data_IF_452604502672
#
_entry.id   IF_452604502672
#
_cell.length_a   1.000
_cell.length_b   1.000
_cell.length_c   1.000
_cell.angle_alpha   90.00
_cell.angle_beta   90.00
_cell.angle_gamma   90.00
#
_symmetry.space_group_name_H-M   'P 1'
#
loop_
_entity.id
_entity.type
_entity.pdbx_description
1 polymer ?
#
# COMPACT_ATOMS: atom_id res chain seq x y z
N UNK A 1 9.68 -3.82 -7.46
CA UNK A 1 8.95 -3.11 -6.82
C UNK A 1 9.34 -1.57 -7.69
N UNK A 2 7.95 -0.70 -7.83
CA UNK A 2 8.14 0.42 -8.66
C UNK A 2 8.99 1.63 -7.46
N UNK A 3 10.17 2.22 -8.59
CA UNK A 3 10.81 3.10 -7.86
C UNK A 3 9.93 4.51 -7.96
N UNK A 4 9.86 5.01 -6.78
CA UNK A 4 9.30 6.21 -6.23
C UNK A 4 10.40 7.52 -5.91
N UNK A 5 11.54 7.11 -5.76
CA UNK A 5 12.40 8.17 -5.53
C UNK A 5 12.66 9.31 -5.99
N UNK A 6 12.47 9.77 -7.35
CA UNK A 6 11.82 10.90 -7.96
C UNK A 6 10.82 11.50 -7.62
N UNK A 7 9.82 10.50 -7.36
CA UNK A 7 8.19 11.18 -6.71
C UNK A 7 8.68 11.73 -5.20
N UNK A 8 9.40 11.19 -4.54
CA UNK A 8 9.26 11.50 -3.13
C UNK A 8 10.30 12.95 -3.04
N UNK A 9 11.20 12.65 -3.62
CA UNK A 9 12.49 13.85 -4.11
C UNK A 9 11.92 15.06 -4.98
N UNK A 10 10.56 15.15 -5.20
CA UNK A 10 10.19 16.04 -5.94
C UNK A 10 10.45 16.59 -7.77
N UNK A 11 10.85 15.46 -8.08
CA UNK A 11 11.35 15.33 -9.46
C UNK A 11 10.54 15.22 -10.41
N UNK A 12 9.81 14.48 -9.83
CA UNK A 12 8.65 13.94 -10.68
C UNK A 12 7.09 13.84 -10.24
N UNK A 13 6.34 13.85 -10.98
CA UNK A 13 5.19 14.11 -10.17
C UNK A 13 4.02 12.20 -10.65
N UNK A 14 4.02 11.96 -9.66
CA UNK A 14 2.91 10.66 -9.89
C UNK A 14 2.50 10.38 -10.92
N UNK A 15 1.67 10.95 -11.77
CA UNK A 15 1.14 10.93 -12.51
C UNK A 15 1.76 10.43 -14.07
N UNK A 16 2.99 11.29 -13.91
CA UNK A 16 3.89 11.72 -14.65
C UNK A 16 4.87 9.77 -14.92
N UNK A 17 5.26 9.40 -13.46
CA UNK A 17 5.57 8.14 -13.24
C UNK A 17 4.64 6.90 -13.57
N UNK A 18 3.59 6.78 -13.11
CA UNK A 18 2.60 6.26 -13.65
C UNK A 18 2.62 5.91 -15.65
N UNK A 19 2.55 6.83 -16.11
CA UNK A 19 2.38 6.69 -17.59
C UNK A 19 3.19 6.14 -17.50
N UNK A 20 4.90 5.42 -17.80
CA UNK A 20 5.91 4.69 -18.09
C UNK A 20 6.03 3.30 -17.34
N UNK A 21 4.84 3.32 -16.45
CA UNK A 21 4.91 1.84 -15.76
C UNK A 21 3.64 0.75 -16.54
N UNK A 22 4.39 -0.08 -17.01
CA UNK A 22 3.89 -1.04 -17.76
C UNK A 22 3.17 -1.91 -17.31
N UNK A 23 1.89 -2.62 -17.66
CA UNK A 23 1.02 -3.68 -16.81
C UNK A 23 1.78 -5.01 -16.57
N UNK A 24 2.77 -5.42 -17.05
CA UNK A 24 3.76 -6.11 -16.28
C UNK A 24 4.51 -6.22 -15.18
N UNK A 25 5.09 -4.37 -14.85
CA UNK A 25 5.33 -4.31 -13.57
C UNK A 25 4.90 -3.76 -12.80
N UNK A 26 3.24 -3.17 -13.21
CA UNK A 26 2.02 -3.52 -12.00
C UNK A 26 1.97 -4.77 -11.79
N UNK A 27 1.80 -5.87 -12.62
CA UNK A 27 1.19 -7.07 -11.71
C UNK A 27 2.81 -7.65 -10.67
N UNK A 28 4.09 -7.16 -11.30
CA UNK A 28 5.24 -7.71 -10.50
C UNK A 28 5.09 -7.21 -9.34
N UNK A 29 4.72 -6.02 -9.62
CA UNK A 29 4.73 -5.39 -8.11
C UNK A 29 3.79 -5.22 -7.18
N UNK A 30 2.76 -5.91 -7.17
CA UNK A 30 1.82 -6.36 -6.52
C UNK A 30 2.09 -7.70 -5.97
N UNK A 31 2.33 -8.81 -6.94
CA UNK A 31 2.69 -9.72 -6.31
C UNK A 31 3.96 -9.98 -5.08
N UNK A 32 5.32 -8.62 -5.44
CA UNK A 32 5.87 -8.98 -4.35
C UNK A 32 5.45 -8.22 -3.12
N UNK A 33 4.25 -7.25 -3.35
CA UNK A 33 3.67 -6.48 -2.09
C UNK A 33 2.77 -8.07 -1.05
N UNK A 34 2.43 -8.49 -1.77
CA UNK A 34 1.77 -9.86 -1.22
C UNK A 34 2.60 -10.59 -0.60
N UNK A 35 3.65 -11.32 -1.20
CA UNK A 35 4.54 -11.94 -0.93
C UNK A 35 5.34 -11.23 0.36
N UNK A 36 5.33 -10.28 -0.01
CA UNK A 36 6.17 -9.08 1.18
C UNK A 36 5.12 -9.54 2.92
N UNK A 37 4.01 -9.02 2.79
CA UNK A 37 3.23 -9.26 3.74
C UNK A 37 2.88 -10.48 4.01
N UNK A 38 3.13 -11.64 3.25
CA UNK A 38 2.73 -12.81 3.89
C UNK A 38 4.20 -13.25 4.40
N UNK A 39 5.23 -13.14 3.88
CA UNK A 39 6.66 -12.91 4.88
C UNK A 39 6.42 -12.76 5.88
N UNK A 40 6.15 -11.76 6.11
CA UNK A 40 6.07 -10.42 7.42
C UNK A 40 5.05 -11.07 8.58
N UNK A 41 4.22 -11.99 8.00
CA UNK A 41 3.67 -12.81 8.92
C UNK A 41 3.14 -14.31 8.85
N UNK A 42 4.34 -14.57 8.21
CA UNK A 42 4.31 -16.56 8.18
C UNK A 42 5.41 -17.15 8.93
N UNK A 43 6.13 -16.58 9.79
CA UNK A 43 6.88 -16.90 11.13
C UNK A 43 5.97 -16.47 11.95
N UNK A 44 5.08 -15.65 12.72
CA UNK A 44 4.96 -15.06 13.14
C UNK A 44 3.67 -16.11 14.72
N UNK A 45 3.55 -16.24 15.52
CA UNK A 45 2.62 -16.94 16.56
C UNK A 45 1.32 -15.65 16.87
N UNK A 46 0.09 -16.05 16.83
CA UNK A 46 -1.02 -15.53 17.34
C UNK A 46 -0.60 -14.50 18.24
N UNK A 47 0.02 -14.58 19.01
CA UNK A 47 0.62 -13.93 20.25
C UNK A 47 1.47 -12.60 19.64
N UNK A 48 2.39 -12.89 18.56
CA UNK A 48 3.12 -11.58 18.32
C UNK A 48 2.37 -10.75 17.21
N UNK A 49 1.47 -11.43 16.92
CA UNK A 49 0.45 -10.72 15.56
C UNK A 49 -0.54 -10.03 16.60
N UNK A 50 -1.19 -10.12 17.24
CA UNK A 50 -1.87 -9.40 18.30
C UNK A 50 -1.15 -8.64 19.47
N UNK A 51 0.10 -8.45 19.15
CA UNK A 51 1.34 -7.75 20.56
C UNK A 51 0.85 -6.27 20.27
N UNK A 52 0.80 -5.82 20.97
CA UNK A 52 0.49 -3.86 21.16
C UNK A 52 1.63 -3.64 21.60
N UNK A 53 2.99 -2.93 20.54
CA UNK A 53 3.92 -2.59 21.11
C UNK A 53 3.34 -0.71 21.81
N UNK A 54 4.39 -0.99 22.80
CA UNK A 54 4.81 0.93 23.23
C UNK A 54 5.39 1.59 22.08
N UNK A 55 5.01 2.68 21.80
CA UNK A 55 5.55 3.33 20.58
C UNK A 55 5.17 4.97 21.23
N UNK A 56 5.95 5.44 21.74
CA UNK A 56 6.09 6.73 22.05
C UNK A 56 5.86 8.18 20.80
N UNK A 57 6.17 7.44 19.63
CA UNK A 57 5.89 8.73 18.34
C UNK A 57 4.68 8.13 17.99
N UNK A 58 3.65 6.94 18.11
CA UNK A 58 2.65 6.98 18.01
C UNK A 58 1.67 8.03 18.46
N UNK A 59 0.45 8.70 17.93
CA UNK A 59 -0.75 9.31 18.31
C UNK A 59 -1.13 8.56 19.59
N UNK A 60 -1.19 9.30 20.93
CA UNK A 60 -1.72 8.80 21.93
C UNK A 60 -0.52 8.00 22.43
N UNK A 61 0.55 7.21 22.24
CA UNK A 61 1.68 6.83 22.84
C UNK A 61 1.00 4.89 22.65
N UNK A 62 0.27 4.95 21.46
CA UNK A 62 -0.34 3.01 21.85
C UNK A 62 0.05 3.07 19.85
N UNK A 63 0.83 1.86 20.09
CA UNK A 63 1.14 1.20 18.08
C UNK A 63 0.51 0.18 17.76
N UNK A 64 0.19 0.15 16.79
CA UNK A 64 -1.03 -0.80 16.24
C UNK A 64 -0.17 -2.28 15.96
N UNK A 65 -1.20 -3.68 16.06
CA UNK A 65 -0.02 -4.65 15.89
C UNK A 65 0.21 -4.54 14.48
N UNK A 66 1.14 -5.74 14.43
CA UNK A 66 1.43 -6.07 12.76
C UNK A 66 -0.05 -6.62 12.17
N UNK A 67 -0.88 -7.65 13.00
CA UNK A 67 -1.91 -7.97 12.49
C UNK A 67 -3.03 -6.38 11.66
N UNK A 68 -3.11 -5.61 12.45
CA UNK A 68 -3.92 -4.47 11.68
C UNK A 68 -3.15 -3.80 10.82
N UNK A 69 -1.84 -3.79 10.65
CA UNK A 69 -1.51 -3.33 9.63
C UNK A 69 -1.45 -3.70 8.63
N UNK A 70 -1.08 -4.96 8.55
CA UNK A 70 -1.22 -6.07 7.33
C UNK A 70 -3.11 -5.96 6.52
N UNK A 71 -3.56 -5.84 8.04
CA UNK A 71 -5.42 -5.56 7.16
C UNK A 71 -5.36 -4.08 6.75
N UNK A 72 -4.95 -3.36 7.10
CA UNK A 72 -4.39 -1.90 6.80
C UNK A 72 -4.04 -1.84 5.47
N UNK A 73 -3.21 -1.90 4.64
CA UNK A 73 -2.71 -2.36 4.09
C UNK A 73 -3.37 -2.77 3.17
N UNK A 74 -3.57 -3.75 3.10
CA UNK A 74 -5.17 -5.01 2.17
C UNK A 74 -6.00 -4.02 1.85
N UNK A 75 -6.71 -3.41 3.07
CA UNK A 75 -7.70 -2.84 2.83
C UNK A 75 -7.79 -1.40 1.67
N UNK A 76 -6.60 -0.32 2.05
CA UNK A 76 -5.95 0.49 1.16
C UNK A 76 -6.04 -0.50 -0.90
N UNK A 77 -5.18 -1.30 -0.21
CA UNK A 77 -4.66 -1.51 -1.90
C UNK A 77 -6.26 -2.09 -2.52
N UNK A 78 -7.37 -2.65 -1.87
CA UNK A 78 -8.68 -3.42 -2.39
C UNK A 78 -9.32 -1.86 -2.78
N UNK A 79 -9.50 -1.32 -2.30
CA UNK A 79 -9.99 0.28 -2.18
C UNK A 79 -9.21 0.75 -3.54
N UNK A 80 -8.34 0.79 -3.79
CA UNK A 80 -7.59 1.59 -5.15
C UNK A 80 -7.84 0.69 -6.34
N UNK A 81 -8.10 -0.70 -6.45
CA UNK A 81 -7.84 -1.68 -6.71
C UNK A 81 -9.39 -1.34 -7.99
N UNK A 82 -10.44 -1.64 -6.49
CA UNK A 82 -11.69 -0.76 -6.72
C UNK A 82 -12.10 0.44 -7.56
N UNK A 83 -11.37 1.35 -7.17
CA UNK A 83 -10.80 2.97 -8.01
C UNK A 83 -10.49 2.81 -9.55
N UNK A 84 -9.77 1.88 -9.18
CA UNK A 84 -9.22 1.64 -10.73
C UNK A 84 -10.01 1.06 -11.67
N UNK A 85 -10.67 0.08 -11.65
CA UNK A 85 -11.72 -0.65 -11.94
C UNK A 85 -12.93 0.39 -12.53
N UNK A 86 -13.43 1.27 -11.60
CA UNK A 86 -14.27 2.49 -11.87
C UNK A 86 -13.50 3.36 -13.33
N UNK A 87 -12.33 3.75 -12.73
CA UNK A 87 -11.76 4.92 -14.08
C UNK A 87 -11.21 4.21 -15.25
N UNK A 88 -10.96 2.78 -14.85
CA UNK A 88 -10.79 1.68 -16.09
C UNK A 88 -11.77 1.74 -17.56
N UNK A 89 -13.34 1.94 -16.88
CA UNK A 89 -14.76 1.58 -17.38
C UNK A 89 -15.05 3.61 -17.35
N UNK A 90 -14.22 3.85 -17.41
CA UNK A 90 -14.57 5.75 -18.25
C UNK A 90 -15.33 6.23 -17.25
N UNK A 91 -15.93 6.06 -16.00
CA UNK A 91 -16.32 6.44 -14.87
C UNK A 91 -15.35 7.87 -14.25
N UNK A 92 -15.76 8.97 -14.43
CA UNK A 92 -14.98 9.73 -13.46
C UNK A 92 -15.21 9.76 -12.19
N UNK A 93 -13.79 9.59 -11.43
CA UNK A 93 -13.77 9.74 -10.21
C UNK A 93 -14.35 11.25 -9.46
N UNK A 94 -15.13 11.57 -8.37
CA UNK A 94 -15.53 12.75 -8.15
C UNK A 94 -14.84 13.36 -7.21
N UNK A 95 -13.33 12.63 -6.87
CA UNK A 95 -13.12 13.72 -6.33
C UNK A 95 -11.58 13.77 -7.12
N UNK A 96 -11.33 14.62 -7.75
CA UNK A 96 -9.82 14.89 -8.46
C UNK A 96 -8.97 15.66 -7.78
N UNK A 97 -7.87 15.24 -8.41
CA UNK A 97 -6.75 14.16 -7.73
C UNK A 97 -5.78 15.36 -6.39
N UNK A 98 -5.85 14.77 -5.71
CA UNK A 98 -4.26 15.35 -4.82
C UNK A 98 -3.08 15.19 -5.31
#
# INVERSE_FOLDING_TARGET
MIDFDSVFNGQRKIGELAADVTLAELKAADTGQIDEMVSLIGELSDTEVVFVAADPAAEGGIGWTVGHLIAHVTASSEENAAISSILARGIDYPFEPR
#
